data_IF_499000764350
#
_entry.id   IF_499000764350
#
_cell.length_a   1.000
_cell.length_b   1.000
_cell.length_c   1.000
_cell.angle_alpha   90.00
_cell.angle_beta   90.00
_cell.angle_gamma   90.00
#
_symmetry.space_group_name_H-M   'P 1'
#
loop_
_entity.id
_entity.type
_entity.pdbx_description
1 polymer ?
#
# COMPACT_ATOMS: atom_id res chain seq x y z
N UNK A 1 24.86 -3.68 11.31
CA UNK A 1 23.80 -2.50 12.15
C UNK A 1 22.48 -3.45 12.50
N UNK A 2 21.92 -3.14 13.56
CA UNK A 2 20.69 -3.97 13.67
C UNK A 2 19.54 -3.39 12.89
N UNK A 3 19.06 -4.34 12.45
CA UNK A 3 16.98 -3.96 11.46
C UNK A 3 16.11 -2.54 12.50
N UNK A 4 16.30 -2.27 13.82
CA UNK A 4 15.60 -1.07 14.59
C UNK A 4 16.31 -0.38 14.55
N UNK A 5 17.78 -0.12 14.46
CA UNK A 5 18.99 1.21 14.30
C UNK A 5 19.20 1.25 13.15
N UNK A 6 19.14 0.29 12.12
CA UNK A 6 18.67 0.93 10.76
C UNK A 6 17.23 1.34 10.27
N UNK A 7 16.05 1.30 10.75
CA UNK A 7 14.76 1.65 10.61
C UNK A 7 14.72 3.21 11.28
N UNK A 8 16.18 3.40 12.37
CA UNK A 8 15.98 4.88 12.99
C UNK A 8 16.57 5.36 12.08
N UNK A 9 17.97 5.04 11.63
CA UNK A 9 18.78 5.79 10.54
C UNK A 9 17.93 6.34 9.50
N UNK A 10 17.45 5.36 8.93
CA UNK A 10 16.76 5.90 7.93
C UNK A 10 15.85 7.15 7.98
N UNK A 11 14.57 6.75 8.86
CA UNK A 11 13.48 7.89 9.30
C UNK A 11 14.92 9.19 9.69
N UNK A 12 15.55 8.93 10.19
CA UNK A 12 15.84 10.40 10.75
C UNK A 12 16.57 11.04 9.79
N UNK A 13 17.22 10.35 8.85
CA UNK A 13 17.66 11.13 7.74
C UNK A 13 16.75 11.88 6.82
N UNK A 14 16.06 10.42 6.14
CA UNK A 14 14.84 11.05 5.49
C UNK A 14 14.16 12.23 5.55
N UNK A 15 13.31 12.11 7.26
CA UNK A 15 12.67 13.17 7.75
C UNK A 15 13.50 14.48 7.70
N UNK A 16 14.57 14.56 7.70
CA UNK A 16 15.88 15.89 7.87
C UNK A 16 16.04 16.29 6.58
N UNK A 17 15.87 15.68 5.55
CA UNK A 17 16.14 16.27 4.37
C UNK A 17 14.97 16.21 3.87
N UNK A 18 13.64 15.72 3.93
CA UNK A 18 12.31 16.20 3.18
C UNK A 18 11.58 16.78 4.50
N UNK A 19 11.96 17.49 5.39
CA UNK A 19 11.14 18.10 6.37
C UNK A 19 9.75 19.39 5.92
N UNK A 20 11.15 20.04 4.86
CA UNK A 20 9.86 20.67 4.35
C UNK A 20 8.60 20.35 3.55
N UNK A 21 8.67 19.69 2.79
CA UNK A 21 7.77 19.35 1.65
C UNK A 21 6.90 17.25 2.62
N UNK A 22 7.55 17.40 3.62
CA UNK A 22 7.07 16.06 3.73
C UNK A 22 6.85 16.00 5.43
N UNK A 23 5.94 15.27 6.26
CA UNK A 23 5.80 14.39 7.22
C UNK A 23 5.69 13.43 7.00
N UNK A 24 6.79 12.24 7.50
CA UNK A 24 7.48 10.94 7.55
C UNK A 24 7.36 9.96 8.86
N UNK A 25 5.93 9.22 8.89
CA UNK A 25 5.79 8.58 9.77
C UNK A 25 5.93 6.93 10.08
N UNK A 26 6.66 6.27 10.68
CA UNK A 26 6.74 5.05 10.66
C UNK A 26 5.34 4.33 10.88
N UNK A 27 5.30 3.05 10.81
CA UNK A 27 3.70 2.24 10.22
C UNK A 27 4.42 1.11 10.54
N UNK A 28 3.81 0.33 11.47
CA UNK A 28 4.25 -1.04 11.70
C UNK A 28 2.56 -2.19 11.11
N UNK A 29 3.32 -3.08 10.20
CA UNK A 29 2.33 -3.33 9.67
C UNK A 29 2.30 -5.02 9.70
N UNK A 30 1.45 -5.48 9.89
CA UNK A 30 1.57 -7.38 9.79
C UNK A 30 1.37 -7.40 8.47
N UNK A 31 2.56 -7.74 7.88
CA UNK A 31 2.10 -8.25 5.97
C UNK A 31 1.50 -10.32 6.19
N UNK A 32 1.02 -10.23 5.19
CA UNK A 32 0.78 -11.68 4.55
C UNK A 32 1.04 -13.27 5.08
N UNK A 33 2.27 -13.23 6.02
CA UNK A 33 2.86 -13.84 6.59
C UNK A 33 3.16 -14.10 7.86
N UNK A 34 2.42 -13.11 8.46
CA UNK A 34 2.77 -12.65 10.22
C UNK A 34 4.27 -12.20 10.29
N UNK A 35 4.59 -11.70 9.54
CA UNK A 35 5.99 -11.03 9.41
C UNK A 35 5.46 -9.56 10.12
N UNK A 36 6.01 -9.12 11.06
CA UNK A 36 5.72 -7.53 11.24
C UNK A 36 6.64 -6.92 10.40
N UNK A 37 6.15 -6.41 9.41
CA UNK A 37 6.66 -5.10 8.59
C UNK A 37 6.99 -3.82 9.05
N UNK A 38 7.87 -3.16 8.86
CA UNK A 38 8.26 -1.47 9.22
C UNK A 38 8.14 -0.71 8.01
N UNK A 39 6.91 -0.10 7.98
CA UNK A 39 6.91 0.78 6.87
C UNK A 39 7.22 2.72 7.18
N UNK A 40 7.96 3.26 6.03
CA UNK A 40 7.95 4.74 6.28
C UNK A 40 6.38 5.24 5.56
N UNK A 41 5.88 6.02 5.80
CA UNK A 41 4.60 6.65 5.42
C UNK A 41 4.88 8.13 4.77
N UNK A 42 5.02 8.93 3.72
CA UNK A 42 5.29 9.65 3.40
C UNK A 42 4.14 10.75 3.13
N UNK A 43 3.45 11.58 4.01
CA UNK A 43 2.64 12.50 3.67
C UNK A 43 2.77 13.96 3.28
N UNK A 44 2.39 14.64 2.15
CA UNK A 44 3.21 15.83 1.88
C UNK A 44 2.02 16.73 3.14
N UNK A 45 2.40 17.73 3.61
CA UNK A 45 2.07 18.71 4.08
C UNK A 45 1.25 19.68 3.36
N UNK A 46 1.36 20.18 2.39
CA UNK A 46 0.67 21.06 1.34
C UNK A 46 -0.61 20.56 0.88
N UNK A 47 -0.52 18.92 0.86
CA UNK A 47 -2.29 18.32 -0.17
C UNK A 47 -2.74 18.30 1.16
N UNK A 48 -4.32 18.37 1.09
CA UNK A 48 -5.25 18.26 1.88
C UNK A 48 -5.15 16.94 2.58
N UNK A 49 -6.63 16.98 3.65
CA UNK A 49 -6.88 15.31 4.59
C UNK A 49 -6.59 14.24 3.94
N UNK A 50 -7.01 14.18 2.51
CA UNK A 50 -6.89 12.50 1.80
C UNK A 50 -5.85 12.75 1.07
N UNK A 51 -5.25 11.64 1.18
CA UNK A 51 -3.71 11.48 0.24
C UNK A 51 -3.38 9.92 -0.09
N UNK A 52 -3.41 9.52 -1.25
CA UNK A 52 -2.61 8.60 -1.34
C UNK A 52 -1.42 8.81 -1.41
N UNK A 53 -1.05 8.51 0.30
CA UNK A 53 0.59 8.15 0.63
C UNK A 53 1.45 7.39 0.44
N UNK A 54 2.86 7.19 -0.37
CA UNK A 54 3.60 6.34 0.00
C UNK A 54 3.76 5.65 0.87
N UNK A 55 3.87 4.16 0.88
CA UNK A 55 3.93 3.63 2.02
C UNK A 55 5.13 2.61 1.73
N UNK A 56 6.64 2.64 1.91
CA UNK A 56 7.49 1.91 1.66
C UNK A 56 8.03 1.07 2.57
N UNK A 57 8.23 -0.26 2.40
CA UNK A 57 8.82 -0.97 3.33
C UNK A 57 10.20 -1.23 3.63
N UNK A 58 10.79 -1.06 4.45
CA UNK A 58 12.24 -0.73 5.11
C UNK A 58 13.12 -1.87 4.78
N UNK A 59 12.34 -3.57 4.88
CA UNK A 59 12.87 -4.75 4.70
C UNK A 59 13.58 -4.72 3.74
N UNK A 60 13.74 -4.47 2.72
CA UNK A 60 14.45 -5.01 1.17
C UNK A 60 15.36 -3.76 0.95
N UNK A 61 15.60 -2.78 1.85
CA UNK A 61 16.44 -1.65 2.11
C UNK A 61 17.52 -2.40 3.19
N UNK A 62 16.82 -2.82 4.02
CA UNK A 62 18.16 -3.05 5.14
C UNK A 62 18.81 -4.42 4.74
N UNK A 63 17.67 -5.16 3.61
CA UNK A 63 18.73 -6.53 3.05
C UNK A 63 19.64 -5.92 2.04
N UNK A 64 19.43 -5.03 1.20
CA UNK A 64 20.70 -4.42 0.65
C UNK A 64 21.93 -3.71 1.82
N UNK A 65 21.38 -3.24 2.75
CA UNK A 65 22.72 -2.90 3.81
C UNK A 65 23.42 -3.97 3.77
N UNK A 66 22.75 -5.02 4.37
CA UNK A 66 23.48 -6.07 4.61
C UNK A 66 24.20 -6.49 3.53
N UNK A 67 24.04 -6.56 2.15
CA UNK A 67 24.67 -6.92 1.23
C UNK A 67 25.67 -5.99 0.62
N UNK A 68 26.34 -5.55 1.52
CA UNK A 68 27.01 -4.24 1.58
C UNK A 68 27.00 -2.87 0.66
N UNK A 69 25.60 -2.46 0.87
CA UNK A 69 25.29 -1.30 -0.06
C UNK A 69 25.42 -0.28 1.03
N UNK A 70 25.85 1.11 0.99
CA UNK A 70 26.20 2.13 2.03
C UNK A 70 24.58 2.56 2.61
N UNK A 71 24.11 3.00 3.15
CA UNK A 71 23.19 3.72 3.93
C UNK A 71 22.96 4.65 2.98
N UNK A 72 23.71 5.56 2.64
CA UNK A 72 23.08 6.62 1.83
C UNK A 72 22.29 6.06 0.30
N UNK A 73 23.15 5.17 -0.19
CA UNK A 73 22.85 4.36 -1.36
C UNK A 73 21.14 4.04 -1.45
N UNK A 74 21.29 3.13 0.14
CA UNK A 74 19.76 2.72 0.39
C UNK A 74 18.71 4.13 0.28
N UNK A 75 19.24 5.18 1.39
CA UNK A 75 18.30 6.28 1.24
C UNK A 75 17.72 6.93 -0.11
N UNK A 76 18.88 6.92 -1.26
CA UNK A 76 18.74 7.60 -3.14
C UNK A 76 17.42 6.34 -3.38
N UNK A 77 17.69 5.14 -3.79
CA UNK A 77 17.12 3.93 -3.82
C UNK A 77 15.03 4.13 -3.14
N UNK A 78 15.36 4.65 -2.17
CA UNK A 78 14.41 4.59 -1.67
C UNK A 78 13.63 6.07 -1.49
N UNK A 79 14.08 7.07 -1.94
CA UNK A 79 14.03 8.51 -2.19
C UNK A 79 13.07 8.16 -3.71
N UNK A 80 13.70 7.43 -4.55
CA UNK A 80 13.24 7.19 -6.17
C UNK A 80 11.84 6.52 -5.82
N UNK A 81 11.88 5.32 -5.39
CA UNK A 81 10.98 4.40 -4.93
C UNK A 81 9.73 5.38 -4.19
N UNK A 82 9.87 6.37 -3.85
CA UNK A 82 8.86 7.33 -3.81
C UNK A 82 8.55 8.44 -3.82
N UNK A 83 9.27 8.76 -4.91
CA UNK A 83 9.31 9.94 -5.89
C UNK A 83 8.05 9.35 -7.40
N UNK A 84 8.63 8.07 -7.86
CA UNK A 84 8.06 6.67 -8.79
C UNK A 84 6.79 6.42 -7.95
N UNK A 85 6.56 6.11 -6.90
CA UNK A 85 4.94 5.87 -5.86
C UNK A 85 4.19 7.33 -6.00
N UNK A 86 4.88 8.35 -6.17
CA UNK A 86 4.18 9.69 -6.12
C UNK A 86 3.31 9.76 -7.41
N UNK A 87 4.64 9.58 -8.53
CA UNK A 87 4.10 9.86 -9.76
C UNK A 87 3.24 8.91 -10.55
N UNK A 88 3.10 7.68 -9.72
CA UNK A 88 2.48 6.78 -10.53
C UNK A 88 1.25 6.96 -9.21
N UNK A 89 0.91 7.53 -8.66
CA UNK A 89 -0.24 7.66 -7.48
C UNK A 89 -1.01 9.36 -7.82
N UNK A 90 -0.57 9.65 -8.98
CA UNK A 90 -0.83 11.31 -9.00
C UNK A 90 -1.81 11.40 -10.37
N UNK A 91 -2.66 10.30 -10.12
CA UNK A 91 -3.30 10.17 -11.56
C UNK A 91 -4.77 10.23 -11.15
N UNK A 92 -5.68 11.56 -11.45
CA UNK A 92 -6.65 12.08 -10.91
C UNK A 92 -7.82 10.79 -10.55
N UNK A 93 -7.86 9.71 -11.67
CA UNK A 93 -8.23 8.50 -11.84
C UNK A 93 -8.08 7.71 -10.18
N UNK A 94 -6.94 7.96 -10.17
CA UNK A 94 -6.79 6.83 -8.99
C UNK A 94 -7.21 7.14 -7.48
N UNK A 95 -6.74 9.14 -7.44
CA UNK A 95 -7.45 9.58 -6.63
C UNK A 95 -8.93 9.78 -6.71
N UNK A 96 -9.83 10.15 -7.44
CA UNK A 96 -11.29 9.60 -7.46
C UNK A 96 -11.75 8.40 -6.75
N UNK A 97 -10.98 7.36 -7.70
CA UNK A 97 -11.22 5.82 -7.24
C UNK A 97 -11.18 5.22 -5.68
N UNK A 98 -10.13 5.97 -4.61
CA UNK A 98 -9.59 5.81 -3.36
C UNK A 98 -10.25 6.57 -2.88
N UNK A 99 -11.43 7.27 -2.95
CA UNK A 99 -12.30 8.46 -2.76
C UNK A 99 -13.64 7.71 -2.89
N UNK A 100 -14.47 7.29 -4.12
CA UNK A 100 -15.58 6.92 -4.47
C UNK A 100 -15.70 5.45 -5.26
N UNK A 101 -16.54 5.08 -4.50
CA UNK A 101 -17.53 4.24 -5.44
C UNK A 101 -17.36 4.17 -7.09
N UNK A 102 -17.96 5.21 -7.41
CA UNK A 102 -18.81 5.05 -8.82
C UNK A 102 -17.11 4.90 -9.29
N UNK A 103 -16.27 5.87 -9.16
CA UNK A 103 -15.26 5.59 -9.75
C UNK A 103 -14.49 4.22 -9.44
N UNK A 104 -14.31 3.60 -8.78
CA UNK A 104 -13.81 2.35 -8.29
C UNK A 104 -14.23 1.29 -9.10
N UNK A 105 -15.73 1.37 -9.35
CA UNK A 105 -16.17 -0.19 -8.96
C UNK A 105 -16.24 -0.82 -10.35
N UNK A 106 -15.64 -0.50 -11.61
CA UNK A 106 -15.25 -0.99 -13.09
C UNK A 106 -14.13 -1.45 -12.74
N UNK A 107 -12.87 -1.27 -11.82
CA UNK A 107 -11.69 -1.45 -11.34
C UNK A 107 -11.25 -2.44 -9.93
N UNK A 108 -12.47 -2.88 -9.89
CA UNK A 108 -12.70 -4.04 -8.57
C UNK A 108 -12.51 -5.26 -9.52
N UNK A 109 -11.10 -6.08 -8.82
CA UNK A 109 -11.19 -7.72 -8.96
C UNK A 109 -10.76 -8.62 -7.67
N UNK A 110 -11.33 -9.88 -7.93
CA UNK A 110 -10.92 -11.11 -6.99
C UNK A 110 -9.35 -10.83 -7.19
N UNK A 111 -8.64 -11.55 -5.77
CA UNK A 111 -7.31 -11.55 -5.50
C UNK A 111 -7.23 -13.07 -4.68
N UNK A 112 -6.52 -14.32 -4.73
CA UNK A 112 -6.39 -15.55 -4.36
C UNK A 112 -4.95 -15.19 -3.09
N UNK A 113 -5.26 -15.97 -2.17
CA UNK A 113 -4.55 -15.28 -0.79
C UNK A 113 -4.16 -17.09 0.13
N UNK A 114 -3.75 -17.27 0.32
CA UNK A 114 -3.14 -17.98 1.52
C UNK A 114 -3.55 -17.65 2.73
N UNK A 115 -4.87 -19.07 3.29
CA UNK A 115 -5.83 -17.97 4.53
C UNK A 115 -4.40 -18.53 5.48
N UNK A 116 -4.02 -19.41 5.39
CA UNK A 116 -2.75 -19.41 7.05
C UNK A 116 -2.18 -18.59 7.08
N UNK A 117 -1.24 -18.49 5.47
CA UNK A 117 -0.23 -17.16 5.50
C UNK A 117 -0.68 -15.91 5.86
N UNK A 118 -1.76 -15.28 5.42
CA UNK A 118 -2.30 -14.14 5.66
C UNK A 118 -3.71 -13.67 7.08
N UNK A 119 -3.64 -14.74 7.65
CA UNK A 119 -4.41 -14.93 9.02
C UNK A 119 -4.58 -13.56 9.45
N UNK A 120 -3.71 -12.59 9.60
CA UNK A 120 -3.98 -11.75 10.46
C UNK A 120 -4.12 -10.24 9.38
N UNK A 121 -3.57 -10.63 8.23
CA UNK A 121 -4.29 -9.51 7.09
C UNK A 121 -5.41 -9.69 6.76
N UNK A 122 -6.12 -10.78 6.73
CA UNK A 122 -7.40 -11.14 6.18
C UNK A 122 -8.73 -10.50 7.43
N UNK A 123 -7.85 -10.43 8.70
CA UNK A 123 -9.11 -9.37 9.59
C UNK A 123 -9.46 -8.25 9.12
N UNK A 124 -8.81 -7.33 8.41
CA UNK A 124 -9.15 -5.84 7.96
C UNK A 124 -9.90 -6.05 6.54
N UNK A 125 -8.99 -7.17 5.51
CA UNK A 125 -10.22 -7.58 4.32
C UNK A 125 -11.42 -7.81 4.16
N UNK A 126 -12.29 -7.62 3.06
CA UNK A 126 -13.17 -8.53 2.85
C UNK A 126 -12.92 -9.65 2.20
N UNK A 127 -13.21 -10.58 2.38
CA UNK A 127 -12.75 -12.12 1.54
C UNK A 127 -14.15 -12.81 1.83
N UNK A 128 -13.51 -14.02 1.14
CA UNK A 128 -14.53 -14.99 1.23
C UNK A 128 -13.54 -16.44 1.23
N UNK A 129 -13.99 -17.85 2.01
CA UNK A 129 -13.12 -18.83 1.96
C UNK A 129 -13.45 -19.87 0.92
N UNK A 130 -12.05 -20.47 0.26
CA UNK A 130 -12.01 -21.20 -0.91
C UNK A 130 -11.10 -21.77 -0.50
N UNK A 131 -11.28 -23.47 -0.38
CA UNK A 131 -10.25 -24.30 0.35
C UNK A 131 -9.59 -23.66 0.50
N UNK A 132 -8.22 -23.78 0.88
CA UNK A 132 -7.06 -23.31 1.86
C UNK A 132 -7.27 -22.07 1.64
N UNK A 133 -7.43 -21.18 0.62
CA UNK A 133 -7.16 -19.64 -0.38
C UNK A 133 -8.44 -18.71 0.51
N UNK A 134 -8.39 -17.98 0.42
CA UNK A 134 -9.03 -16.61 1.07
C UNK A 134 -9.25 -15.84 -0.38
N UNK A 135 -10.71 -15.80 -1.11
CA UNK A 135 -11.17 -14.94 -2.33
C UNK A 135 -10.92 -13.30 -1.74
N UNK A 136 -10.13 -12.56 -1.80
CA UNK A 136 -9.99 -11.03 -1.48
C UNK A 136 -10.35 -10.08 -2.74
N UNK A 137 -10.46 -8.90 -2.82
CA UNK A 137 -10.61 -7.92 -3.24
C UNK A 137 -9.78 -6.83 -3.76
N UNK A 138 -9.37 -5.98 -4.33
CA UNK A 138 -8.21 -5.07 -5.45
C UNK A 138 -8.79 -4.17 -5.96
N UNK A 139 -8.53 -3.16 -5.87
CA UNK A 139 -8.43 -2.30 -6.89
C UNK A 139 -7.54 -2.15 -7.76
N UNK A 140 -7.74 -2.30 -9.56
CA UNK A 140 -6.61 -2.23 -9.99
C UNK A 140 -6.81 -0.89 -10.97
N UNK A 141 -6.13 -0.16 -11.43
CA UNK A 141 -6.03 1.09 -12.22
C UNK A 141 -5.31 1.14 -13.09
N UNK A 142 -4.77 1.79 -14.63
CA UNK A 142 -3.39 2.26 -15.39
C UNK A 142 -3.19 3.40 -14.37
N UNK A 143 -1.69 3.27 -14.47
CA UNK A 143 -1.10 4.67 -13.99
C UNK A 143 -0.29 4.65 -14.61
N UNK A 144 0.54 5.98 -14.62
CA UNK A 144 1.47 6.87 -15.73
C UNK A 144 2.10 5.82 -16.06
N UNK A 145 2.54 4.96 -15.31
CA UNK A 145 3.85 3.81 -15.68
C UNK A 145 3.41 2.24 -15.24
N UNK A 146 2.68 1.73 -16.04
CA UNK A 146 2.35 0.25 -15.78
C UNK A 146 0.81 -0.08 -14.89
N UNK A 147 0.30 -0.47 -14.35
CA UNK A 147 -0.83 -0.50 -13.51
C UNK A 147 -0.67 -0.66 -11.59
N UNK A 148 -1.38 0.02 -10.89
CA UNK A 148 -1.47 0.78 -9.38
C UNK A 148 -2.63 -0.72 -9.10
N UNK A 149 -2.20 -0.83 -8.18
CA UNK A 149 -2.77 -1.65 -6.83
C UNK A 149 -3.43 -1.34 -5.76
N UNK A 150 -4.59 -1.77 -4.93
CA UNK A 150 -4.87 -1.21 -4.00
C UNK A 150 -5.36 -2.59 -3.03
N UNK A 151 -4.93 -2.91 -2.19
CA UNK A 151 -6.38 -4.13 -1.60
C UNK A 151 -7.10 -3.43 -0.69
N UNK A 152 -8.58 -3.96 -0.82
CA UNK A 152 -9.65 -3.23 -0.50
C UNK A 152 -10.20 -3.57 1.46
N UNK A 153 -9.93 -3.42 1.33
CA UNK A 153 -10.26 -3.20 3.29
C UNK A 153 -11.19 -2.49 3.95
N UNK A 154 -12.22 -3.04 4.85
CA UNK A 154 -13.57 -3.28 5.40
C UNK A 154 -13.54 -1.11 5.21
N UNK A 155 -12.24 -0.67 5.62
CA UNK A 155 -12.38 0.67 5.66
C UNK A 155 -12.88 1.60 4.65
N UNK A 156 -12.22 0.93 3.88
CA UNK A 156 -12.54 1.44 2.12
C UNK A 156 -14.22 1.19 1.77
N UNK A 157 -15.34 0.40 2.13
CA UNK A 157 -16.28 -0.04 2.15
C UNK A 157 -17.18 0.90 3.17
N UNK A 158 -16.75 1.03 3.99
CA UNK A 158 -17.17 2.12 5.21
C UNK A 158 -17.28 3.91 4.46
N UNK A 159 -16.04 3.96 3.92
CA UNK A 159 -15.70 5.00 2.91
C UNK A 159 -16.80 5.72 1.92
N UNK A 160 -16.50 4.77 0.72
CA UNK A 160 -17.42 3.71 -0.38
C UNK A 160 -19.48 3.99 0.63
N UNK A 161 -19.64 4.11 1.32
CA UNK A 161 -20.78 3.45 1.66
C UNK A 161 -21.31 2.28 0.82
N UNK A 162 -20.99 1.63 1.38
CA UNK A 162 -21.50 0.27 0.38
C UNK A 162 -21.14 -1.11 1.13
N UNK A 163 -21.63 -2.21 0.73
CA UNK A 163 -22.28 -3.26 1.50
C UNK A 163 -20.75 -4.68 0.89
N UNK A 164 -20.64 -4.90 1.65
CA UNK A 164 -19.46 -6.45 0.95
C UNK A 164 -20.00 -6.96 -0.28
N UNK A 165 -21.41 -7.34 -0.11
CA UNK A 165 -22.05 -7.58 -1.21
C UNK A 165 -22.32 -6.77 -2.49
N UNK A 166 -21.93 -5.81 -2.35
CA UNK A 166 -22.17 -5.07 -3.54
C UNK A 166 -20.82 -5.12 -4.00
N UNK A 167 -19.73 -4.83 -3.35
CA UNK A 167 -18.48 -5.05 -3.99
C UNK A 167 -18.13 -6.31 -4.38
N UNK A 168 -19.05 -7.72 -4.39
CA UNK A 168 -18.24 -8.62 -4.61
C UNK A 168 -19.27 -8.90 -5.98
N UNK A 169 -20.24 -9.17 -6.27
CA UNK A 169 -21.07 -8.78 -7.47
C UNK A 169 -20.40 -8.07 -8.19
N UNK A 170 -19.80 -6.76 -7.71
CA UNK A 170 -19.02 -5.85 -8.71
C UNK A 170 -18.13 -6.70 -9.53
N UNK A 171 -17.25 -6.82 -8.33
CA UNK A 171 -15.43 -7.39 -8.96
C UNK A 171 -16.45 -8.93 -9.91
N UNK A 172 -17.35 -9.57 -9.05
CA UNK A 172 -17.24 -11.10 -10.10
C UNK A 172 -17.98 -10.33 -11.39
N UNK A 173 -18.76 -9.59 -11.71
CA UNK A 173 -18.93 -9.09 -12.78
C UNK A 173 -18.12 -8.37 -14.04
N UNK A 174 -16.83 -7.65 -13.27
CA UNK A 174 -15.84 -6.99 -14.16
C UNK A 174 -14.90 -8.38 -14.15
N UNK A 175 -14.53 -9.31 -13.91
CA UNK A 175 -13.61 -10.56 -13.78
C UNK A 175 -14.54 -11.60 -15.01
N UNK A 176 -15.88 -11.53 -15.42
CA UNK A 176 -16.67 -12.24 -15.97
C UNK A 176 -16.49 -11.30 -17.89
N UNK A 177 -15.98 -10.35 -17.81
CA UNK A 177 -16.07 -9.05 -19.16
C UNK A 177 -14.67 -9.34 -19.66
#
# INVERSE_FOLDING_TARGET
MQYEEFVREMHTRLQERLKEDYEIREEEVIKCNDTRDRKLIFARKEKGEVQAVPSVSIKGFFEMHESGIPAEECERVLLRCVEDAEARSNSEEWEEAVLSWEAAKNHVYPVLLSKERNSEFLKDLVWRPFLDLAVCYMLVLPINEGQGNMKIKKENLARWDIKEEELIAQAEENNLG
#
